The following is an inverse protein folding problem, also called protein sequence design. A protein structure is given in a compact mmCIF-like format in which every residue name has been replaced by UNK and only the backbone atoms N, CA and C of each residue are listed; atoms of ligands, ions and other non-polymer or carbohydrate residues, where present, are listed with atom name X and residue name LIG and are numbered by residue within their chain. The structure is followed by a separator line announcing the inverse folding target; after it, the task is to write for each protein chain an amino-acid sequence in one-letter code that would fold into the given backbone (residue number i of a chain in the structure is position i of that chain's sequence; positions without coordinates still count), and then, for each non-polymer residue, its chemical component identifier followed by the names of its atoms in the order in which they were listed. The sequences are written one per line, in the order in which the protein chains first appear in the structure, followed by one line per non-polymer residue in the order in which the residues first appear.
data_IF_019470608164
#
_entry.id   IF_019470608164
#
_cell.length_a   1.000
_cell.length_b   1.000
_cell.length_c   1.000
_cell.angle_alpha   90.00
_cell.angle_beta   90.00
_cell.angle_gamma   90.00
#
_symmetry.space_group_name_H-M   'P 1'
#
loop_
_entity.id
_entity.type
_entity.pdbx_description
1 polymer ?
#
# COMPACT_ATOMS: atom_id res chain seq x y z
N UNK A 1 -0.63 -26.62 1.73
CA UNK A 1 -0.32 -25.56 2.00
C UNK A 1 -0.04 -24.58 0.98
N UNK A 2 -0.03 -23.21 0.57
CA UNK A 2 0.35 -22.86 -0.23
C UNK A 2 1.85 -21.89 0.20
N UNK A 3 2.77 -22.17 -0.70
CA UNK A 3 3.95 -21.70 -0.15
C UNK A 3 3.64 -20.02 -0.28
N UNK A 4 3.85 -19.13 0.53
CA UNK A 4 4.15 -18.06 0.84
C UNK A 4 4.91 -17.34 -0.13
N UNK A 5 4.63 -16.29 -1.48
CA UNK A 5 5.71 -15.59 -1.97
C UNK A 5 5.97 -14.43 -1.36
N UNK A 6 7.71 -14.51 -1.49
CA UNK A 6 7.95 -13.05 -0.83
C UNK A 6 8.63 -12.41 -2.55
N UNK A 7 8.83 -11.09 -1.77
CA UNK A 7 8.62 -9.49 -2.35
C UNK A 7 10.06 -8.72 -2.39
N UNK A 8 10.52 -8.57 -3.41
CA UNK A 8 11.75 -7.80 -2.99
C UNK A 8 11.31 -5.93 -2.58
N UNK A 9 11.48 -5.25 -2.69
CA UNK A 9 11.34 -4.00 -2.80
C UNK A 9 11.65 -3.28 -4.22
N UNK A 10 12.21 -3.73 -5.07
CA UNK A 10 12.49 -3.68 -6.69
C UNK A 10 11.10 -4.14 -6.74
N UNK A 11 10.65 -5.24 -6.88
CA UNK A 11 9.23 -5.83 -7.43
C UNK A 11 8.37 -5.11 -7.25
N UNK A 12 8.24 -4.83 -5.89
CA UNK A 12 7.13 -3.88 -5.33
C UNK A 12 7.24 -2.61 -5.70
N UNK A 13 7.84 -1.76 -6.29
CA UNK A 13 8.51 -0.69 -6.87
C UNK A 13 8.17 -0.55 -8.09
N UNK A 14 8.16 -1.56 -8.68
CA UNK A 14 7.91 -1.41 -10.38
C UNK A 14 5.69 -1.32 -10.50
N UNK A 15 5.49 -1.94 -9.31
CA UNK A 15 3.64 -1.58 -9.27
C UNK A 15 3.59 -0.20 -8.94
N UNK A 16 3.92 0.57 -9.86
CA UNK A 16 3.60 2.34 -9.43
C UNK A 16 2.25 2.94 -10.03
N UNK A 17 1.76 2.38 -10.65
CA UNK A 17 0.38 2.80 -11.14
C UNK A 17 -0.70 3.01 -10.84
N UNK A 18 -1.99 3.95 -10.96
CA UNK A 18 -3.65 3.70 -10.54
C UNK A 18 -3.89 1.84 -11.27
N UNK A 19 -3.18 1.52 -12.11
CA UNK A 19 -4.04 0.10 -12.85
C UNK A 19 -3.08 -1.19 -12.06
N UNK A 20 -2.34 -0.57 -11.74
CA UNK A 20 -0.88 -1.34 -11.26
C UNK A 20 -0.10 -0.75 -9.99
N UNK A 21 -0.88 -1.03 -9.06
CA UNK A 21 -0.76 -0.22 -8.05
C UNK A 21 -0.35 -1.03 -6.37
N UNK A 22 0.45 -1.06 -5.90
CA UNK A 22 1.75 -2.11 -4.90
C UNK A 22 1.75 -1.08 -4.01
N UNK A 23 1.87 -1.93 -2.84
CA UNK A 23 2.28 -1.33 -1.80
C UNK A 23 2.88 -2.33 -0.37
N UNK A 24 3.80 -1.74 -0.06
CA UNK A 24 4.39 -2.54 1.36
C UNK A 24 3.58 -1.89 2.72
N UNK A 25 3.17 -2.57 3.31
CA UNK A 25 2.39 -2.83 5.07
C UNK A 25 3.00 -3.62 6.01
N UNK A 26 3.93 -3.20 6.83
CA UNK A 26 4.16 -4.01 8.00
C UNK A 26 4.16 -5.27 7.82
N UNK A 27 5.11 -5.58 6.65
CA UNK A 27 6.11 -6.36 5.81
C UNK A 27 5.01 -7.48 5.22
N UNK A 28 3.87 -6.72 4.59
CA UNK A 28 2.97 -7.26 3.51
C UNK A 28 2.92 -6.84 2.61
N UNK A 29 2.73 -7.27 1.45
CA UNK A 29 3.12 -6.60 -0.06
C UNK A 29 1.09 -6.81 -0.36
N UNK A 30 0.79 -5.56 -0.92
CA UNK A 30 -1.00 -5.71 -1.29
C UNK A 30 -0.90 -5.13 -1.98
N UNK A 31 -1.79 -5.61 -3.20
CA UNK A 31 -2.08 -5.11 -4.62
C UNK A 31 -3.44 -4.79 -4.15
N UNK A 32 -3.48 -2.82 -4.46
CA UNK A 32 -4.39 -2.16 -4.14
C UNK A 32 -5.01 -1.70 -5.74
N UNK A 33 -4.53 -2.01 -6.33
CA UNK A 33 -5.41 -2.06 -8.14
C UNK A 33 -6.52 -2.18 -8.14
N UNK A 34 -7.88 -3.02 -7.49
CA UNK A 34 -8.97 -3.20 -7.69
C UNK A 34 -9.64 -2.29 -6.61
N UNK A 35 -9.28 -1.51 -5.47
CA UNK A 35 -9.66 -0.06 -4.70
C UNK A 35 -9.59 0.65 -5.58
N UNK A 36 -8.25 0.99 -6.00
CA UNK A 36 -8.01 2.19 -7.04
C UNK A 36 -8.85 2.45 -7.92
N UNK A 37 -9.49 0.98 -8.70
CA UNK A 37 -10.24 1.25 -10.21
C UNK A 37 -11.69 1.18 -9.37
N UNK A 38 -12.41 0.43 -8.02
CA UNK A 38 -13.40 1.13 -7.53
C UNK A 38 -13.37 2.31 -6.85
N UNK A 39 -12.42 3.14 -6.48
CA UNK A 39 -12.42 4.79 -5.72
C UNK A 39 -11.97 5.35 -7.14
N UNK A 40 -11.99 5.24 -8.27
CA UNK A 40 -11.41 6.14 -9.12
C UNK A 40 -11.88 7.41 -8.97
N UNK A 41 -10.85 8.39 -9.12
CA UNK A 41 -11.49 9.73 -9.20
C UNK A 41 -11.55 10.50 -8.05
N UNK A 42 -11.90 9.72 -6.95
CA UNK A 42 -11.74 9.88 -5.12
C UNK A 42 -10.95 10.62 -4.71
N UNK A 43 -10.53 11.96 -4.27
CA UNK A 43 -9.51 12.45 -3.80
C UNK A 43 -8.94 11.95 -2.40
N UNK A 44 -9.87 11.15 -1.91
CA UNK A 44 -9.32 10.52 -0.65
C UNK A 44 -8.12 9.17 -0.94
N UNK A 45 -8.36 8.42 -2.36
CA UNK A 45 -7.10 7.87 -2.90
C UNK A 45 -5.67 8.88 -3.41
N UNK A 46 -5.65 9.82 -3.64
CA UNK A 46 -4.61 10.47 -3.79
C UNK A 46 -3.47 10.02 -3.07
N UNK A 47 -3.44 10.32 -1.61
CA UNK A 47 -2.32 9.53 -0.72
C UNK A 47 -1.42 8.53 -1.38
N UNK A 48 -2.41 7.16 -1.67
CA UNK A 48 -2.05 5.91 -2.05
C UNK A 48 -1.56 5.90 -3.38
N UNK A 49 -2.29 6.38 -4.04
CA UNK A 49 -1.59 6.91 -5.66
C UNK A 49 0.02 7.37 -5.56
N UNK A 50 0.04 8.20 -4.56
CA UNK A 50 1.48 8.89 -4.44
C UNK A 50 2.10 7.98 -4.03
N UNK A 51 2.12 7.51 -3.40
CA UNK A 51 2.68 6.05 -2.62
C UNK A 51 2.76 4.79 -2.88
N UNK A 52 2.39 5.07 -4.55
CA UNK A 52 2.42 3.84 -5.12
C UNK A 52 3.40 3.35 -5.08
N UNK A 53 4.07 1.79 -5.39
CA UNK A 53 5.22 0.85 -5.28
C UNK A 53 6.25 1.14 -4.12
N UNK A 54 5.62 2.14 -2.73
CA UNK A 54 6.23 2.24 -1.76
C UNK A 54 5.97 1.94 -0.38
N UNK A 55 6.95 1.50 0.45
CA UNK A 55 6.49 1.10 2.43
C UNK A 55 5.47 2.08 2.59
N UNK A 56 4.55 1.82 3.37
CA UNK A 56 3.30 2.84 3.83
C UNK A 56 3.42 2.51 5.39
N UNK A 57 4.79 1.64 5.93
CA UNK A 57 4.10 1.51 7.52
C UNK A 57 4.51 2.55 7.99
N UNK A 58 4.85 3.50 7.92
CA UNK A 58 4.71 4.96 8.52
C UNK A 58 3.76 5.11 9.32
N UNK A 59 2.27 5.31 8.25
CA UNK A 59 1.43 5.67 8.60
C UNK A 59 0.50 4.73 9.48
N UNK A 60 0.89 3.57 10.14
CA UNK A 60 0.52 2.78 11.04
C UNK A 60 1.35 2.39 12.23
N UNK A 61 0.82 2.01 13.42
CA UNK A 61 0.69 1.55 14.70
C UNK A 61 1.26 0.14 14.55
N UNK A 62 2.94 -0.10 14.35
CA UNK A 62 3.17 -1.71 14.07
C UNK A 62 2.22 -2.55 15.25
N UNK A 63 1.99 -2.46 15.95
CA UNK A 63 1.25 -3.52 17.69
C UNK A 63 -0.05 -3.53 16.95
N UNK A 64 -1.15 -2.49 16.95
CA UNK A 64 -2.50 -2.24 16.84
C UNK A 64 -2.71 -2.46 15.22
N UNK A 65 -1.73 -2.14 14.55
CA UNK A 65 -2.37 -1.87 13.16
C UNK A 65 -3.28 -1.11 12.34
N UNK A 66 -3.39 0.14 13.49
CA UNK A 66 -4.28 1.20 13.14
C UNK A 66 -3.51 2.21 12.81
N UNK A 67 -4.52 3.20 12.04
CA UNK A 67 -3.61 4.69 11.37
C UNK A 67 -3.21 5.71 12.64
N UNK A 68 -1.87 5.66 12.57
CA UNK A 68 -1.63 7.09 13.55
C UNK A 68 -2.23 7.98 13.29
N UNK A 69 -2.77 8.35 14.63
CA UNK A 69 -3.51 9.39 14.54
C UNK A 69 -2.38 11.00 15.78
N UNK A 70 -1.85 11.82 14.91
CA UNK A 70 -1.39 12.91 15.10
C UNK A 70 -2.18 13.50 16.42
N UNK A 71 -1.33 12.78 17.98
CA UNK A 71 -2.45 13.43 18.95
C UNK A 71 -1.39 15.32 18.74
N UNK A 72 -2.14 16.25 18.32
CA UNK A 72 -2.05 17.59 18.44
C UNK A 72 -1.60 17.52 20.28
#
# INVERSE_FOLDING_TARGET
MSRSRFFTPSEVSSHNTADDLWVSLLGRVLDLSPLAQRHKGDALLLPLLESAGKDISSWFDPDTKDVRSQKN
#
